data_IF_100286579394
#
_entry.id   IF_100286579394
#
_cell.length_a   1.000
_cell.length_b   1.000
_cell.length_c   1.000
_cell.angle_alpha   90.00
_cell.angle_beta   90.00
_cell.angle_gamma   90.00
#
_symmetry.space_group_name_H-M   'P 1'
#
loop_
_entity.id
_entity.type
_entity.pdbx_description
1 polymer ?
#
# COMPACT_ATOMS: atom_id res chain seq x y z
N UNK A 1 -22.01 -0.87 18.30
CA UNK A 1 -21.52 0.35 18.01
C UNK A 1 -21.42 1.10 16.37
N UNK A 2 -22.22 2.22 16.02
CA UNK A 2 -22.25 2.03 14.81
C UNK A 2 -21.25 3.01 14.72
N UNK A 3 -20.25 3.10 13.39
CA UNK A 3 -19.70 4.56 13.38
C UNK A 3 -19.49 4.76 11.73
N UNK A 4 -20.31 6.03 11.92
CA UNK A 4 -19.72 5.97 10.33
C UNK A 4 -18.58 6.58 9.75
N UNK A 5 -17.80 7.10 10.88
CA UNK A 5 -16.19 7.45 9.75
C UNK A 5 -15.34 6.84 11.42
N UNK A 6 -14.29 6.16 10.95
CA UNK A 6 -13.35 6.21 11.31
C UNK A 6 -11.83 6.72 11.00
N UNK A 7 -10.95 7.58 11.64
CA UNK A 7 -10.62 8.10 11.19
C UNK A 7 -8.89 8.05 12.03
N UNK A 8 -7.72 8.03 11.45
CA UNK A 8 -6.68 7.82 12.67
C UNK A 8 -5.26 8.06 11.99
N UNK A 9 -3.80 8.00 13.17
CA UNK A 9 -2.69 8.03 12.81
C UNK A 9 -2.40 6.79 13.63
N UNK A 10 -2.60 5.51 13.51
CA UNK A 10 -2.50 4.16 14.26
C UNK A 10 -1.14 3.97 14.80
N UNK A 11 -0.25 4.04 16.23
CA UNK A 11 1.05 3.28 16.05
C UNK A 11 1.20 2.57 15.34
N UNK A 12 2.91 2.83 14.75
CA UNK A 12 3.30 2.01 13.58
C UNK A 12 4.08 0.68 13.90
N UNK A 13 4.16 0.68 15.40
CA UNK A 13 5.89 -0.81 15.43
C UNK A 13 5.12 -0.75 17.07
N UNK A 14 5.55 -1.76 17.63
CA UNK A 14 5.40 -2.55 18.55
C UNK A 14 7.08 -2.43 19.19
N UNK A 15 7.56 -1.61 20.13
CA UNK A 15 9.11 -1.63 20.57
C UNK A 15 8.94 -3.40 21.31
N UNK A 16 9.37 -4.46 21.04
CA UNK A 16 9.68 -5.38 22.16
C UNK A 16 10.58 -5.76 22.54
N UNK A 17 11.24 -4.85 23.09
CA UNK A 17 12.41 -4.70 24.36
C UNK A 17 13.85 -5.25 24.27
N UNK A 18 13.85 -5.60 23.07
CA UNK A 18 15.26 -5.77 22.71
C UNK A 18 15.62 -4.28 21.51
N UNK A 19 16.76 -3.99 21.83
CA UNK A 19 17.68 -2.58 21.36
C UNK A 19 17.54 -2.50 19.93
N UNK A 20 17.28 -3.64 19.25
CA UNK A 20 17.87 -3.80 17.63
C UNK A 20 16.37 -3.14 17.08
N UNK A 21 16.48 -1.89 16.80
CA UNK A 21 15.60 -1.70 15.97
C UNK A 21 14.93 -2.66 14.01
N UNK A 22 15.72 -3.41 13.96
CA UNK A 22 15.23 -4.67 13.05
C UNK A 22 14.50 -5.32 13.74
N UNK A 23 14.04 -5.46 14.56
CA UNK A 23 12.81 -6.86 14.88
C UNK A 23 11.71 -5.84 16.05
N UNK A 24 11.58 -4.73 15.20
CA UNK A 24 9.83 -3.81 15.51
C UNK A 24 8.81 -4.75 14.41
N UNK A 25 7.77 -5.16 15.57
CA UNK A 25 6.82 -5.46 14.48
C UNK A 25 5.39 -4.98 14.49
N UNK A 26 5.29 -4.24 13.02
CA UNK A 26 4.30 -3.47 12.45
C UNK A 26 3.09 -3.92 13.72
N UNK A 27 2.49 -3.02 14.00
CA UNK A 27 0.94 -3.14 14.60
C UNK A 27 -0.15 -2.30 14.15
N UNK A 28 -0.28 -1.45 13.25
CA UNK A 28 -0.68 -0.51 12.62
C UNK A 28 -1.81 -1.14 11.23
N UNK A 29 -1.41 -2.39 11.08
CA UNK A 29 -2.38 -3.23 10.68
C UNK A 29 -3.32 -4.18 11.27
N UNK A 30 -3.44 -4.20 12.59
CA UNK A 30 -4.36 -3.99 13.35
C UNK A 30 -5.16 -3.36 13.76
N UNK A 31 -4.73 -2.03 13.54
CA UNK A 31 -5.72 -1.31 14.01
C UNK A 31 -6.71 -0.99 12.87
N UNK A 32 -6.20 -1.01 11.60
CA UNK A 32 -7.02 -0.85 9.93
C UNK A 32 -7.83 -1.98 10.40
N UNK A 33 -7.46 -3.09 10.38
CA UNK A 33 -8.45 -4.02 10.21
C UNK A 33 -9.56 -3.94 11.07
N UNK A 34 -9.23 -4.16 12.70
CA UNK A 34 -10.39 -3.57 13.87
C UNK A 34 -11.42 -2.48 13.46
N UNK A 35 -10.64 -1.43 12.53
CA UNK A 35 -11.24 -0.23 12.05
C UNK A 35 -12.20 -1.32 11.11
N UNK A 36 -11.82 -1.31 10.05
CA UNK A 36 -12.58 -2.31 8.87
C UNK A 36 -13.89 -3.19 9.38
N UNK A 37 -13.59 -4.29 10.89
CA UNK A 37 -14.19 -4.95 11.28
C UNK A 37 -15.34 -4.17 12.22
N UNK A 38 -15.34 -2.82 12.62
CA UNK A 38 -16.41 -2.18 13.23
C UNK A 38 -17.76 -1.70 12.13
N UNK A 39 -17.51 -2.14 11.10
CA UNK A 39 -18.25 -1.73 9.86
C UNK A 39 -18.47 -0.29 9.70
N UNK A 40 -17.68 0.27 9.77
CA UNK A 40 -17.96 2.02 9.59
C UNK A 40 -18.32 2.08 8.26
N UNK A 41 -19.20 3.45 7.54
CA UNK A 41 -19.02 3.93 6.02
C UNK A 41 -17.91 4.12 5.86
N UNK A 42 -17.05 4.86 6.39
CA UNK A 42 -15.56 5.21 6.01
C UNK A 42 -14.51 4.73 7.09
N UNK A 43 -13.54 4.59 6.62
CA UNK A 43 -12.36 4.54 6.84
C UNK A 43 -11.17 5.32 6.52
N UNK A 44 -10.46 6.29 7.10
CA UNK A 44 -9.20 7.08 6.63
C UNK A 44 -7.78 6.79 7.75
N UNK A 45 -7.03 6.52 6.92
CA UNK A 45 -5.70 5.81 8.37
C UNK A 45 -4.76 6.02 7.76
N UNK A 46 -3.81 7.39 8.69
CA UNK A 46 -2.06 7.57 8.16
C UNK A 46 -1.45 5.85 8.30
N UNK A 47 -0.91 5.84 6.96
CA UNK A 47 0.26 4.62 7.73
C UNK A 47 1.29 4.32 6.64
N UNK A 48 2.34 3.87 7.38
CA UNK A 48 4.00 3.32 6.45
C UNK A 48 3.24 2.90 5.20
N UNK A 49 4.15 3.26 4.16
CA UNK A 49 4.03 3.02 2.31
C UNK A 49 4.59 1.64 2.23
N UNK A 50 5.05 0.88 3.11
CA UNK A 50 5.70 -0.07 3.23
C UNK A 50 4.87 -1.53 3.17
N UNK A 51 3.87 -1.22 3.23
CA UNK A 51 2.66 -2.51 3.13
C UNK A 51 2.47 -2.90 2.16
N UNK A 52 2.75 -1.67 0.45
CA UNK A 52 2.90 -1.93 -0.53
C UNK A 52 3.56 -3.13 -1.48
N UNK A 53 4.76 -3.22 -0.72
CA UNK A 53 5.84 -4.11 -1.48
C UNK A 53 5.47 -5.54 -0.30
N UNK A 54 4.80 -5.17 0.85
CA UNK A 54 4.98 -6.39 1.77
C UNK A 54 6.00 -6.02 3.24
N UNK A 55 6.12 -6.98 4.14
CA UNK A 55 7.11 -6.62 5.21
C UNK A 55 6.14 -7.72 6.10
N UNK A 56 7.42 -8.08 7.28
CA UNK A 56 7.41 -8.93 8.30
C UNK A 56 5.65 -8.79 8.96
N UNK A 57 5.25 -10.01 8.84
CA UNK A 57 3.83 -10.23 9.24
C UNK A 57 2.18 -9.19 8.90
N UNK A 58 2.94 -8.80 7.32
CA UNK A 58 1.83 -7.82 6.71
C UNK A 58 1.42 -8.82 5.55
N UNK A 59 1.46 -9.77 5.37
CA UNK A 59 1.10 -10.54 3.88
C UNK A 59 -0.22 -10.77 4.03
N UNK A 60 -0.92 -11.41 5.11
CA UNK A 60 -2.52 -11.56 5.63
C UNK A 60 -3.21 -9.74 4.99
N UNK A 61 -2.66 -8.84 5.60
CA UNK A 61 -3.12 -7.63 5.61
C UNK A 61 -3.02 -6.90 4.11
N UNK A 62 -2.03 -7.29 3.76
CA UNK A 62 -1.63 -6.75 2.47
C UNK A 62 -3.07 -7.28 1.45
N UNK A 63 -2.60 -8.92 1.64
CA UNK A 63 -3.73 -9.53 0.81
C UNK A 63 -5.25 -8.87 0.57
N UNK A 64 -5.64 -8.67 2.05
CA UNK A 64 -7.15 -8.14 2.46
C UNK A 64 -6.88 -6.94 1.60
N UNK A 65 -6.04 -6.20 1.90
CA UNK A 65 -6.60 -4.37 1.48
C UNK A 65 -6.31 -4.32 -0.07
N UNK A 66 -5.10 -5.61 -0.83
CA UNK A 66 -5.40 -5.22 -2.43
C UNK A 66 -6.07 -5.78 -3.00
N UNK A 67 -6.92 -7.09 -2.38
CA UNK A 67 -7.97 -7.79 -2.90
C UNK A 67 -9.14 -6.89 -2.59
N UNK A 68 -9.14 -5.62 -1.62
CA UNK A 68 -10.74 -5.44 -1.43
C UNK A 68 -10.81 -3.91 -2.58
N UNK A 69 -12.15 -4.56 -2.94
CA UNK A 69 -12.56 -3.29 -3.70
C UNK A 69 -13.06 -1.99 -3.40
N UNK A 70 -13.42 -1.85 -2.03
CA UNK A 70 -13.51 -0.64 -1.25
C UNK A 70 -12.86 0.56 -1.30
N UNK A 71 -11.44 0.41 -1.59
CA UNK A 71 -10.52 1.16 -1.68
C UNK A 71 -10.71 1.91 -2.74
N UNK A 72 -11.10 3.44 -2.68
CA UNK A 72 -11.45 4.45 -3.67
C UNK A 72 -10.44 5.09 -3.64
N UNK A 73 -9.61 5.59 -2.71
CA UNK A 73 -8.18 6.25 -3.05
C UNK A 73 -7.25 6.24 -2.16
N UNK A 74 -5.71 6.30 -2.63
CA UNK A 74 -4.43 6.29 -2.02
C UNK A 74 -3.67 6.96 -1.99
N UNK A 75 -3.36 7.90 -1.04
CA UNK A 75 -2.40 9.00 -1.05
C UNK A 75 -1.06 8.81 -1.09
N UNK A 76 -0.12 8.77 -1.75
CA UNK A 76 1.56 8.00 -1.18
C UNK A 76 2.48 9.45 -1.13
N UNK A 77 3.00 9.53 -0.01
CA UNK A 77 3.77 10.82 0.15
C UNK A 77 5.15 9.58 0.03
N UNK A 78 6.13 9.98 -1.07
CA UNK A 78 7.15 9.29 -1.16
C UNK A 78 8.07 9.37 -0.20
N UNK A 79 8.31 10.68 -0.03
CA UNK A 79 9.55 11.18 1.42
C UNK A 79 8.36 11.13 2.71
N UNK A 80 8.64 10.88 3.83
CA UNK A 80 8.21 11.00 4.82
C UNK A 80 8.17 11.93 5.69
N UNK A 81 9.10 12.70 5.24
CA UNK A 81 9.74 13.97 6.10
C UNK A 81 8.87 15.28 5.63
N UNK A 82 7.96 14.74 4.60
CA UNK A 82 6.83 15.58 3.97
C UNK A 82 5.54 16.00 4.90
N UNK A 83 5.43 15.04 5.90
CA UNK A 83 4.32 14.65 6.85
C UNK A 83 4.84 14.78 8.04
N UNK A 84 6.60 13.92 8.45
CA UNK A 84 6.64 13.81 9.65
C UNK A 84 8.00 14.36 9.99
N UNK A 85 8.16 15.78 9.99
CA UNK A 85 9.63 16.23 9.67
C UNK A 85 11.10 15.50 10.49
N UNK A 86 10.59 15.09 11.83
CA UNK A 86 10.99 14.50 12.89
C UNK A 86 11.36 13.29 13.00
N UNK A 87 10.71 12.70 11.86
CA UNK A 87 10.86 10.88 12.45
C UNK A 87 11.02 10.36 10.71
N UNK A 88 11.87 9.25 10.52
CA UNK A 88 12.49 8.69 9.94
C UNK A 88 11.39 7.67 9.44
N UNK A 89 10.83 7.43 8.62
CA UNK A 89 9.74 6.31 7.83
C UNK A 89 10.61 5.66 6.59
N UNK A 90 10.98 5.09 7.13
CA UNK A 90 11.49 4.49 5.62
C UNK A 90 10.67 4.06 5.16
N UNK A 91 10.47 4.17 3.55
CA UNK A 91 9.60 3.74 2.65
C UNK A 91 8.50 4.55 2.74
N UNK A 92 8.28 6.03 3.06
CA UNK A 92 7.25 6.92 3.10
C UNK A 92 6.23 6.46 3.72
N UNK A 93 5.03 7.23 3.50
CA UNK A 93 3.77 7.55 4.06
C UNK A 93 2.77 7.45 3.17
N UNK A 94 1.68 6.99 3.63
CA UNK A 94 0.28 7.29 3.04
C UNK A 94 -0.57 7.32 3.86
N UNK A 95 -1.81 7.97 2.89
CA UNK A 95 -3.40 7.34 3.93
C UNK A 95 -4.04 6.86 2.73
N UNK A 96 -4.95 6.72 3.19
CA UNK A 96 -6.42 6.12 2.10
C UNK A 96 -7.62 6.41 2.61
N UNK A 97 -8.56 6.31 1.94
CA UNK A 97 -9.71 5.97 1.68
C UNK A 97 -9.88 4.75 1.47
N UNK A 98 -10.69 4.30 2.03
CA UNK A 98 -11.99 3.20 2.25
C UNK A 98 -13.54 3.58 2.49
N UNK A 99 -14.35 3.27 1.67
CA UNK A 99 -15.71 3.40 1.46
C UNK A 99 -16.21 2.13 1.52
N UNK A 100 -17.14 1.60 2.34
CA UNK A 100 -17.96 -0.33 2.68
C UNK A 100 -18.55 0.04 1.39
N UNK A 101 -19.82 1.29 0.48
CA UNK A 101 -20.23 1.07 -0.05
C UNK A 101 -19.33 1.66 -1.63
N UNK A 102 -17.87 1.48 -1.82
CA UNK A 102 -17.40 1.84 -2.63
C UNK A 102 -16.93 0.28 -3.89
N UNK A 103 -17.28 -0.09 -5.31
CA UNK A 103 -16.87 -0.77 -5.54
C UNK A 103 -16.30 -0.65 -6.93
N UNK A 104 -14.86 -0.46 -7.12
CA UNK A 104 -14.44 0.31 -8.19
C UNK A 104 -13.17 0.04 -8.43
N UNK A 105 -12.10 0.84 -9.28
CA UNK A 105 -10.88 1.11 -9.35
C UNK A 105 -10.67 2.22 -8.19
N UNK A 106 -9.22 1.95 -7.73
CA UNK A 106 -8.30 2.49 -6.87
C UNK A 106 -7.91 4.04 -7.53
N UNK A 107 -8.22 5.57 -7.01
CA UNK A 107 -7.18 6.33 -7.57
C UNK A 107 -5.76 6.68 -6.68
N UNK A 108 -4.80 6.49 -7.11
CA UNK A 108 -3.57 6.45 -6.64
C UNK A 108 -2.89 8.25 -6.96
N UNK A 109 -2.70 8.46 -5.93
CA UNK A 109 -2.00 9.66 -6.16
C UNK A 109 -0.23 9.63 -5.57
N UNK A 110 0.65 10.38 -6.15
CA UNK A 110 1.97 10.35 -5.25
C UNK A 110 2.08 11.82 -5.05
N UNK A 111 2.64 11.99 -3.91
CA UNK A 111 2.92 13.57 -3.35
C UNK A 111 4.70 13.13 -3.28
N UNK A 112 5.12 14.45 -3.51
CA UNK A 112 6.73 14.46 -3.61
C UNK A 112 6.54 16.31 -2.95
N UNK A 113 6.83 16.84 -1.71
CA UNK A 113 6.31 17.76 -1.19
C UNK A 113 4.87 18.50 -0.58
N UNK A 114 4.87 19.60 -1.51
CA UNK A 114 3.53 19.86 -2.11
C UNK A 114 2.83 19.81 -2.82
N UNK A 115 3.02 18.90 -3.76
CA UNK A 115 3.29 18.57 -5.70
C UNK A 115 2.61 17.18 -5.50
N UNK A 116 1.12 17.19 -6.04
CA UNK A 116 0.73 15.96 -7.08
C UNK A 116 1.66 15.98 -8.28
N UNK A 117 2.37 14.87 -8.37
CA UNK A 117 3.37 14.52 -9.27
C UNK A 117 3.04 13.61 -10.14
N UNK A 118 1.92 13.22 -9.55
CA UNK A 118 1.37 11.42 -9.95
C UNK A 118 -0.30 11.22 -9.97
N UNK A 119 -0.90 11.04 -10.55
CA UNK A 119 -2.46 10.44 -10.72
C UNK A 119 -3.09 9.46 -11.25
N UNK A 120 -3.95 8.74 -10.76
CA UNK A 120 -3.94 7.63 -11.87
C UNK A 120 -5.14 6.89 -10.90
N UNK A 121 -6.36 6.35 -11.97
CA UNK A 121 -7.91 5.91 -11.44
C UNK A 121 -7.27 4.29 -11.79
N UNK A 122 -7.27 3.63 -11.70
CA UNK A 122 -6.76 1.80 -12.14
C UNK A 122 -7.05 0.88 -10.96
N UNK A 123 -7.29 -0.35 -11.19
CA UNK A 123 -6.77 -1.43 -9.91
C UNK A 123 -5.70 -1.44 -9.33
N UNK A 124 -5.82 -2.08 -8.27
CA UNK A 124 -5.02 -2.38 -7.12
C UNK A 124 -4.23 -3.18 -7.67
N UNK A 125 -4.19 -4.22 -8.53
CA UNK A 125 -3.28 -5.35 -9.12
C UNK A 125 -3.68 -5.31 -10.40
N UNK A 126 -2.98 -5.23 -11.24
CA UNK A 126 -2.56 -5.85 -12.73
C UNK A 126 -3.20 -6.85 -12.78
N UNK A 127 -3.84 -7.48 -14.19
CA UNK A 127 -4.11 -8.98 -14.43
C UNK A 127 -2.73 -9.94 -14.43
N UNK A 128 -2.73 -10.98 -13.39
CA UNK A 128 -2.03 -12.12 -13.32
C UNK A 128 -0.91 -11.45 -12.18
N UNK A 129 -0.96 -10.34 -11.42
CA UNK A 129 -0.08 -9.77 -10.35
C UNK A 129 -0.66 -9.92 -9.30
N UNK A 130 0.21 -10.42 -8.42
CA UNK A 130 -0.05 -9.99 -7.03
C UNK A 130 0.86 -8.86 -5.96
N UNK A 131 1.59 -8.11 -7.09
CA UNK A 131 2.19 -7.39 -6.40
C UNK A 131 1.42 -6.19 -6.78
N UNK A 132 1.38 -5.00 -5.64
CA UNK A 132 1.17 -3.59 -5.95
C UNK A 132 2.06 -2.67 -6.54
N UNK A 133 1.94 -2.11 -7.99
CA UNK A 133 2.89 -1.26 -8.27
C UNK A 133 2.73 0.13 -8.16
N UNK A 134 3.44 0.51 -7.13
CA UNK A 134 3.36 1.39 -6.46
C UNK A 134 3.45 2.87 -7.27
N UNK A 135 4.03 3.27 -8.37
CA UNK A 135 4.16 4.20 -9.53
C UNK A 135 3.28 4.11 -10.96
N UNK A 136 2.37 4.82 -10.89
CA UNK A 136 1.68 4.97 -11.89
C UNK A 136 2.38 4.97 -13.39
N UNK A 137 4.11 5.70 -13.26
CA UNK A 137 4.47 5.67 -14.54
C UNK A 137 4.87 3.99 -15.16
N UNK A 138 5.12 3.13 -13.96
CA UNK A 138 5.06 1.98 -14.26
C UNK A 138 4.29 0.84 -14.85
N UNK A 139 3.07 1.69 -14.47
CA UNK A 139 1.95 1.07 -15.12
C UNK A 139 1.83 0.78 -16.82
N UNK A 140 1.97 2.23 -16.72
CA UNK A 140 2.20 2.60 -18.33
C UNK A 140 2.86 1.79 -18.61
N UNK A 141 4.14 1.65 -18.49
CA UNK A 141 5.45 0.58 -19.00
C UNK A 141 4.77 -0.85 -18.87
N UNK A 142 4.50 -0.85 -18.27
CA UNK A 142 4.06 -2.44 -17.89
C UNK A 142 2.78 -3.17 -18.88
N UNK A 143 1.77 -2.45 -19.53
CA UNK A 143 1.05 -2.39 -20.44
C UNK A 143 1.33 -2.23 -21.79
N UNK A 144 2.08 -1.25 -22.35
CA UNK A 144 2.66 -1.08 -22.78
C UNK A 144 3.65 -2.63 -23.90
N UNK A 145 4.78 -3.24 -22.42
CA UNK A 145 5.49 -4.26 -22.62
C UNK A 145 4.39 -5.33 -22.79
N UNK A 146 3.54 -5.55 -22.06
CA UNK A 146 2.58 -6.63 -22.44
C UNK A 146 1.46 -6.88 -23.31
N UNK A 147 1.78 -5.71 -24.17
CA UNK A 147 0.83 -5.72 -25.14
C UNK A 147 1.11 -6.28 -26.68
N UNK A 148 2.70 -6.46 -26.26
CA UNK A 148 3.91 -7.52 -27.76
C UNK A 148 3.71 -8.37 -27.31
N UNK A 149 3.26 -9.10 -26.34
CA UNK A 149 3.26 -10.51 -25.64
C UNK A 149 4.46 -11.45 -26.32
N UNK A 150 5.57 -10.88 -25.62
CA UNK A 150 6.70 -11.38 -25.73
C UNK A 150 6.79 -12.33 -24.51
N UNK A 151 7.48 -13.60 -24.82
CA UNK A 151 7.82 -14.33 -23.65
C UNK A 151 8.36 -13.51 -22.37
N UNK A 152 7.62 -14.37 -21.39
CA UNK A 152 8.70 -14.05 -20.11
C UNK A 152 10.01 -14.19 -19.42
N UNK A 153 10.93 -12.93 -19.53
CA UNK A 153 12.12 -12.98 -19.57
C UNK A 153 12.46 -14.60 -18.43
N UNK A 154 11.59 -14.67 -17.32
CA UNK A 154 11.59 -15.69 -16.82
C UNK A 154 11.35 -17.56 -16.80
N UNK A 155 11.50 -17.44 -18.56
CA UNK A 155 11.74 -18.52 -19.19
C UNK A 155 12.67 -18.69 -20.02
N UNK A 156 14.14 -17.52 -19.89
CA UNK A 156 15.32 -17.75 -20.53
C UNK A 156 16.57 -17.49 -19.08
N UNK A 157 15.92 -17.72 -17.89
CA UNK A 157 16.47 -17.90 -16.94
C UNK A 157 16.40 -19.19 -15.74
N UNK A 158 16.64 -19.76 -15.73
CA UNK A 158 16.85 -20.85 -14.91
C UNK A 158 16.53 -20.42 -13.28
N UNK A 159 15.41 -21.00 -12.41
CA UNK A 159 15.59 -20.57 -11.39
C UNK A 159 16.69 -21.15 -9.60
N UNK A 160 17.66 -22.17 -10.55
CA UNK A 160 18.55 -22.61 -9.60
C UNK A 160 19.87 -22.09 -10.46
N UNK A 161 19.89 -21.69 -11.30
CA UNK A 161 21.66 -21.53 -11.90
C UNK A 161 21.24 -20.23 -12.85
N UNK A 162 21.68 -18.78 -12.87
CA UNK A 162 22.01 -18.09 -13.75
C UNK A 162 21.80 -18.17 -15.13
N UNK A 163 22.53 -19.07 -15.65
CA UNK A 163 23.17 -19.25 -16.67
C UNK A 163 23.51 -20.88 -16.66
#
# INVERSE_FOLDING_TARGET
>A
MKFDVIIGNPPYQLNVGVEKKNFAIPIYQKFVQQAIKLNPSYVIMVTPSRWFIGGRGLDEFRSEMLNSRNLKEIVDYIDSTDCFPNVDIAGGVSYFLWDKNYNGECTIKSIEGEMVVSEMKRPLLENNTDVFIRFNKAISILRKVRAKSENSFGELVSVQTPF
#
